data_IF_298391267075
#
_entry.id   IF_298391267075
#
_cell.length_a   1.000
_cell.length_b   1.000
_cell.length_c   1.000
_cell.angle_alpha   90.00
_cell.angle_beta   90.00
_cell.angle_gamma   90.00
#
_symmetry.space_group_name_H-M   'P 1'
#
loop_
_entity.id
_entity.type
_entity.pdbx_description
1 polymer ?
#
# COMPACT_ATOMS: atom_id res chain seq x y z
N UNK A 1 -19.42 57.78 -14.23
CA UNK A 1 -19.12 56.72 -15.08
C UNK A 1 -18.11 55.86 -14.26
N UNK A 2 -17.59 55.01 -13.95
CA UNK A 2 -16.44 54.09 -13.36
C UNK A 2 -16.47 53.33 -12.63
N UNK A 3 -16.83 52.61 -13.45
CA UNK A 3 -16.37 50.92 -12.88
C UNK A 3 -15.51 50.63 -12.45
N UNK A 4 -15.17 50.67 -11.48
CA UNK A 4 -13.79 50.23 -10.36
C UNK A 4 -14.08 48.24 -10.48
N UNK A 5 -12.99 47.92 -11.42
CA UNK A 5 -13.38 46.27 -11.36
C UNK A 5 -12.54 45.78 -10.37
N UNK A 6 -12.99 45.14 -9.27
CA UNK A 6 -12.77 44.47 -7.95
C UNK A 6 -12.01 43.45 -8.57
N UNK A 7 -10.71 43.25 -8.88
CA UNK A 7 -10.59 41.54 -8.72
C UNK A 7 -10.91 40.82 -7.78
N UNK A 8 -11.59 40.23 -7.35
CA UNK A 8 -11.54 39.10 -6.91
C UNK A 8 -10.42 37.95 -6.92
N UNK A 9 -9.91 38.03 -5.94
CA UNK A 9 -8.73 37.47 -5.36
C UNK A 9 -9.74 35.84 -5.45
N UNK A 10 -9.11 35.11 -6.56
CA UNK A 10 -9.45 34.19 -6.30
C UNK A 10 -8.95 33.43 -5.35
N UNK A 11 -9.43 32.98 -3.78
CA UNK A 11 -8.79 32.09 -3.02
C UNK A 11 -8.50 31.05 -3.51
N UNK A 12 -7.89 30.33 -4.40
CA UNK A 12 -7.32 29.12 -4.73
C UNK A 12 -6.78 28.26 -3.48
N UNK A 13 -7.83 28.11 -2.48
CA UNK A 13 -8.21 26.71 -1.34
C UNK A 13 -7.19 25.68 -2.23
N UNK A 14 -6.71 25.05 -2.64
CA UNK A 14 -5.57 23.87 -2.89
C UNK A 14 -6.80 22.69 -1.81
N UNK A 15 -7.08 22.02 -2.00
CA UNK A 15 -7.64 20.99 -1.30
C UNK A 15 -6.80 20.16 -0.72
N UNK A 16 -6.50 20.19 0.41
CA UNK A 16 -5.47 19.15 1.08
C UNK A 16 -6.08 17.90 1.51
N UNK A 17 -5.34 16.65 0.83
CA UNK A 17 -5.31 15.58 0.61
C UNK A 17 -5.14 14.80 1.59
N UNK A 18 -5.98 14.53 3.07
CA UNK A 18 -5.65 13.44 3.80
C UNK A 18 -5.60 12.01 3.90
N UNK A 19 -4.63 10.98 3.65
CA UNK A 19 -4.96 9.83 3.29
C UNK A 19 -4.97 9.20 5.28
N UNK A 20 -5.53 8.32 5.19
CA UNK A 20 -5.51 7.79 6.31
C UNK A 20 -5.14 6.24 5.86
N UNK A 21 -4.20 5.39 6.61
CA UNK A 21 -3.66 4.48 6.33
C UNK A 21 -3.82 3.12 7.55
N UNK A 22 -3.98 2.31 6.87
CA UNK A 22 -4.24 1.00 8.37
C UNK A 22 -2.90 0.40 7.44
N UNK A 23 -1.79 0.30 8.63
CA UNK A 23 -0.73 -0.84 7.71
C UNK A 23 -0.99 -2.42 8.75
N UNK A 24 -0.49 -3.13 7.98
CA UNK A 24 -0.45 -4.41 7.96
C UNK A 24 1.24 -5.23 7.82
N UNK A 25 1.98 -5.22 8.68
CA UNK A 25 3.45 -5.77 9.02
C UNK A 25 3.23 -6.94 9.60
N UNK A 26 3.98 -7.93 8.40
CA UNK A 26 3.86 -9.22 8.07
C UNK A 26 5.17 -9.54 8.28
N UNK A 27 5.15 -9.87 9.87
CA UNK A 27 7.17 -10.48 10.37
C UNK A 27 6.79 -11.23 11.27
N UNK A 28 7.34 -12.52 10.75
CA UNK A 28 6.46 -13.72 10.80
C UNK A 28 7.91 -13.68 12.27
N UNK A 29 7.82 -15.28 13.32
CA UNK A 29 8.67 -15.39 14.04
C UNK A 29 9.40 -16.52 13.18
N UNK A 30 10.89 -16.32 13.53
CA UNK A 30 12.28 -17.38 12.82
C UNK A 30 11.84 -18.69 13.95
N UNK A 31 12.49 -19.88 13.80
CA UNK A 31 12.48 -20.98 14.67
C UNK A 31 13.15 -20.84 16.09
N UNK A 32 14.16 -19.43 15.95
CA UNK A 32 14.75 -19.05 17.11
C UNK A 32 14.14 -18.01 17.60
N UNK A 33 12.87 -17.29 17.54
CA UNK A 33 11.88 -16.68 17.99
C UNK A 33 12.16 -15.11 17.64
N UNK A 34 13.17 -15.17 16.69
CA UNK A 34 13.46 -13.15 16.46
C UNK A 34 12.43 -13.47 15.00
N UNK A 35 11.93 -11.89 15.21
CA UNK A 35 11.07 -11.75 13.96
C UNK A 35 12.17 -11.66 12.87
N UNK A 36 11.42 -12.09 11.64
CA UNK A 36 12.06 -12.29 10.08
C UNK A 36 13.01 -10.75 9.62
N UNK A 37 12.57 -9.84 10.14
CA UNK A 37 13.30 -8.99 9.40
C UNK A 37 14.56 -8.71 10.64
N UNK A 38 14.40 -8.68 12.13
CA UNK A 38 15.34 -8.74 13.13
C UNK A 38 16.42 -10.20 12.25
N UNK A 39 15.76 -11.21 11.63
CA UNK A 39 16.83 -12.34 11.81
C UNK A 39 17.73 -12.13 10.47
N UNK A 40 17.02 -11.13 9.46
CA UNK A 40 17.51 -11.19 8.08
C UNK A 40 18.49 -9.77 8.20
N UNK A 41 18.66 -8.91 9.08
CA UNK A 41 19.41 -8.01 8.78
C UNK A 41 18.85 -6.71 8.74
N UNK A 42 17.57 -6.98 7.90
CA UNK A 42 16.41 -6.14 7.05
C UNK A 42 15.90 -4.88 7.32
N UNK A 43 15.49 -3.91 6.59
CA UNK A 43 15.25 -2.51 6.68
C UNK A 43 14.05 -2.43 8.17
N UNK A 44 13.82 -1.87 8.81
CA UNK A 44 12.60 -0.90 9.79
C UNK A 44 11.75 -0.58 9.05
N UNK A 45 10.70 -1.07 8.56
CA UNK A 45 9.67 -0.37 8.05
C UNK A 45 9.01 1.16 8.96
N UNK A 46 9.53 1.19 10.24
CA UNK A 46 8.60 2.44 10.65
C UNK A 46 9.96 3.87 9.97
N UNK A 47 11.17 3.98 9.81
CA UNK A 47 11.73 5.01 9.51
C UNK A 47 12.00 5.07 8.10
N UNK A 48 10.83 4.14 7.39
CA UNK A 48 10.84 3.91 6.00
C UNK A 48 9.82 4.80 5.85
N UNK A 49 8.58 4.30 6.29
CA UNK A 49 7.11 5.02 6.24
C UNK A 49 7.08 6.22 6.41
N UNK A 50 7.98 6.90 7.61
CA UNK A 50 8.61 8.41 7.78
C UNK A 50 8.75 9.11 6.75
N UNK A 51 10.00 8.64 6.13
CA UNK A 51 10.49 8.63 4.79
C UNK A 51 9.59 9.48 4.27
N UNK A 52 8.83 8.25 3.08
CA UNK A 52 7.82 7.82 2.06
C UNK A 52 7.02 8.93 2.27
N UNK A 53 6.40 9.64 3.96
CA UNK A 53 5.19 10.41 3.99
C UNK A 53 6.11 11.58 4.10
N UNK A 54 7.02 11.92 4.17
CA UNK A 54 7.87 13.30 4.14
C UNK A 54 8.22 13.59 2.46
N UNK A 55 8.46 12.48 1.75
CA UNK A 55 8.60 13.05 0.26
C UNK A 55 7.99 12.79 -0.29
N UNK A 56 6.51 12.07 -0.47
CA UNK A 56 4.99 12.48 -1.14
C UNK A 56 4.49 14.10 -0.38
N UNK A 57 4.41 14.35 0.56
CA UNK A 57 4.34 15.60 1.34
C UNK A 57 5.39 16.63 0.26
N UNK A 58 6.51 16.20 0.52
CA UNK A 58 7.71 17.48 -0.06
C UNK A 58 6.94 17.44 -1.92
N UNK A 59 6.87 16.41 -2.54
CA UNK A 59 6.78 16.24 -3.86
C UNK A 59 5.58 16.65 -4.33
N UNK A 60 4.09 16.58 -3.15
CA UNK A 60 3.54 17.42 -3.48
C UNK A 60 3.09 18.98 -3.32
N UNK A 61 3.93 19.23 -2.64
CA UNK A 61 3.72 20.78 -2.06
C UNK A 61 3.21 20.83 -1.01
N UNK A 62 3.09 19.99 -0.13
CA UNK A 62 1.40 19.50 0.65
C UNK A 62 0.43 19.32 0.58
N UNK A 63 -0.07 18.92 -0.91
CA UNK A 63 -1.31 18.82 -1.56
C UNK A 63 -1.65 18.02 -0.42
N UNK A 64 -0.61 16.23 -0.90
CA UNK A 64 -1.15 14.97 -0.17
C UNK A 64 -0.40 14.90 1.05
N UNK A 65 -1.00 14.09 1.82
CA UNK A 65 -0.47 13.81 3.56
C UNK A 65 -0.72 12.41 3.54
N UNK A 66 -0.34 11.77 3.99
CA UNK A 66 -0.28 10.61 4.59
C UNK A 66 -0.46 10.50 5.83
N UNK A 67 -1.12 10.13 6.71
CA UNK A 67 -1.31 9.51 8.35
C UNK A 67 -1.63 8.54 8.73
N UNK A 68 -0.51 7.63 9.29
CA UNK A 68 -0.66 6.17 9.77
C UNK A 68 -1.60 5.87 10.50
N UNK A 69 -3.21 5.73 10.93
CA UNK A 69 -4.05 5.90 11.70
C UNK A 69 -3.89 4.41 12.62
N UNK A 70 -3.48 3.15 12.22
CA UNK A 70 -2.76 2.17 13.65
C UNK A 70 -1.81 1.33 12.30
N UNK A 71 -0.80 0.44 12.96
CA UNK A 71 0.03 -0.67 12.72
C UNK A 71 -0.42 -1.87 13.76
N UNK A 72 -0.47 -3.20 12.35
CA UNK A 72 -0.83 -4.19 13.27
C UNK A 72 0.67 -5.06 12.74
N UNK A 73 1.18 -5.23 14.13
CA UNK A 73 2.45 -6.33 13.83
C UNK A 73 1.99 -7.48 14.10
N UNK A 74 2.24 -8.67 12.42
CA UNK A 74 1.57 -9.82 12.50
C UNK A 74 2.20 -10.96 12.57
N UNK A 75 3.02 -11.46 13.34
CA UNK A 75 3.86 -12.81 14.05
C UNK A 75 3.62 -14.15 12.81
N UNK A 76 2.97 -13.76 11.66
CA UNK A 76 2.69 -14.83 10.94
C UNK A 76 2.92 -14.53 9.41
N UNK A 77 3.34 -15.64 9.00
CA UNK A 77 3.00 -15.21 7.12
C UNK A 77 1.75 -14.98 6.37
N UNK A 78 1.27 -13.83 5.75
CA UNK A 78 0.33 -13.66 5.07
C UNK A 78 -0.33 -14.96 4.40
N UNK A 79 -1.85 -15.13 4.30
CA UNK A 79 -2.14 -16.03 3.64
C UNK A 79 -2.31 -16.47 2.05
N UNK A 80 -2.10 -16.96 1.76
CA UNK A 80 -1.92 -17.36 0.17
C UNK A 80 -3.55 -17.79 -0.26
N UNK A 81 -3.35 -18.16 -1.53
CA UNK A 81 -4.55 -18.47 -2.15
C UNK A 81 -4.94 -20.25 -1.51
N UNK A 82 -6.44 -20.65 -1.44
CA UNK A 82 -6.42 -22.06 -0.96
C UNK A 82 -6.48 -21.69 0.24
N UNK A 83 -5.67 -20.73 2.03
CA UNK A 83 -5.56 -20.97 2.92
C UNK A 83 -4.20 -21.47 3.21
N UNK A 84 -3.32 -21.17 1.72
CA UNK A 84 -1.77 -21.14 2.33
C UNK A 84 -1.38 -20.98 3.01
N UNK A 85 -0.34 -21.12 3.89
CA UNK A 85 0.89 -20.47 4.55
C UNK A 85 1.72 -20.28 3.95
N UNK A 86 3.10 -20.09 4.06
CA UNK A 86 4.08 -20.17 4.60
C UNK A 86 4.53 -20.59 6.07
N UNK A 87 5.57 -21.65 6.27
CA UNK A 87 6.85 -21.92 7.35
C UNK A 87 7.79 -21.65 6.93
N UNK A 88 8.63 -21.33 8.42
CA UNK A 88 10.03 -20.95 8.44
C UNK A 88 11.14 -21.90 7.06
N UNK A 89 10.75 -23.17 7.22
CA UNK A 89 11.36 -24.09 6.19
C UNK A 89 10.90 -23.95 5.07
N UNK A 90 9.58 -23.67 4.86
CA UNK A 90 9.35 -23.82 2.75
C UNK A 90 9.93 -22.14 2.34
N UNK A 91 9.55 -21.65 3.55
CA UNK A 91 10.08 -19.64 3.41
C UNK A 91 11.85 -19.99 2.78
N UNK A 92 12.62 -20.63 3.38
CA UNK A 92 13.50 -20.50 3.24
C UNK A 92 14.25 -21.00 2.25
N UNK A 93 12.75 -22.32 1.64
CA UNK A 93 13.17 -23.13 0.60
C UNK A 93 12.84 -21.98 -0.84
N UNK A 94 12.62 -21.35 -0.57
CA UNK A 94 12.16 -20.22 -1.90
C UNK A 94 13.06 -19.26 -1.89
N UNK A 95 14.46 -19.20 -1.38
CA UNK A 95 15.62 -18.38 -1.52
C UNK A 95 16.56 -19.45 -2.78
N UNK A 96 16.30 -19.97 -3.93
CA UNK A 96 16.75 -20.61 -4.50
C UNK A 96 16.66 -20.51 -6.28
N UNK A 97 17.59 -21.21 -6.80
CA UNK A 97 17.23 -20.40 -8.75
C UNK A 97 15.68 -20.61 -8.83
N UNK A 98 15.31 -21.57 -9.33
CA UNK A 98 14.05 -22.17 -8.98
C UNK A 98 13.20 -22.15 -8.08
N UNK A 99 12.49 -21.47 -7.70
CA UNK A 99 11.81 -21.50 -6.86
C UNK A 99 10.35 -22.22 -6.89
N UNK A 100 10.01 -22.99 -5.81
CA UNK A 100 8.29 -23.42 -6.04
C UNK A 100 7.66 -22.74 -6.43
N UNK A 101 6.28 -23.05 -6.99
CA UNK A 101 5.12 -22.06 -7.38
C UNK A 101 4.93 -21.33 -6.42
N UNK A 102 4.45 -22.03 -5.18
CA UNK A 102 3.64 -21.46 -3.86
C UNK A 102 4.80 -20.29 -3.26
N UNK A 103 6.01 -20.17 -3.69
CA UNK A 103 6.81 -19.22 -3.82
C UNK A 103 6.23 -17.50 -4.47
N UNK A 104 5.94 -17.48 -5.61
CA UNK A 104 5.88 -16.83 -6.54
C UNK A 104 4.04 -16.30 -6.22
N UNK A 105 3.48 -17.10 -5.77
CA UNK A 105 1.86 -16.60 -5.93
C UNK A 105 1.81 -15.73 -4.94
N UNK A 106 0.98 -14.68 -5.29
CA UNK A 106 0.12 -13.72 -4.77
C UNK A 106 -0.58 -14.35 -3.45
N UNK A 107 -0.20 -13.33 -2.54
CA UNK A 107 -1.28 -13.12 -1.60
C UNK A 107 -2.23 -13.81 -1.91
N UNK A 108 -3.54 -14.24 -1.07
CA UNK A 108 -5.46 -13.85 -1.50
C UNK A 108 -5.73 -12.70 -0.52
N UNK A 109 -5.73 -11.71 -0.92
CA UNK A 109 -5.69 -10.12 -0.98
C UNK A 109 -7.30 -10.49 0.29
N UNK A 110 -8.21 -11.20 -0.43
CA UNK A 110 -9.47 -10.63 0.34
C UNK A 110 -9.49 -11.44 1.59
N UNK A 111 -8.81 -12.82 1.92
CA UNK A 111 -8.28 -13.35 3.14
C UNK A 111 -8.01 -12.53 4.33
N UNK A 112 -6.52 -11.83 3.61
CA UNK A 112 -5.67 -10.86 4.25
C UNK A 112 -6.31 -9.63 4.55
N UNK A 113 -7.12 -8.82 3.29
CA UNK A 113 -7.88 -7.58 4.11
C UNK A 113 -8.60 -7.90 5.09
N UNK A 114 -9.74 -8.64 4.95
CA UNK A 114 -11.11 -9.46 5.83
C UNK A 114 -10.62 -10.04 7.63
N UNK A 115 -8.62 -10.37 7.73
CA UNK A 115 -8.39 -11.25 8.97
C UNK A 115 -8.58 -10.05 9.65
N UNK A 116 -9.29 -10.56 11.30
CA UNK A 116 -9.04 -9.25 12.23
C UNK A 116 -7.75 -9.95 12.40
N UNK A 117 -6.63 -9.18 12.61
CA UNK A 117 -4.95 -9.55 12.84
C UNK A 117 -4.79 -8.41 14.26
N UNK A 118 -5.85 -7.48 14.51
CA UNK A 118 -5.91 -6.79 16.30
C UNK A 118 -7.78 -6.39 16.74
N UNK A 119 -7.79 -7.11 17.98
CA UNK A 119 -9.19 -7.49 18.19
C UNK A 119 -9.30 -6.10 18.64
N UNK A 120 -8.59 -4.95 18.50
CA UNK A 120 -9.38 -3.70 18.98
C UNK A 120 -9.70 -2.66 17.72
N UNK A 121 -9.07 -3.04 16.55
CA UNK A 121 -8.81 -2.01 15.12
C UNK A 121 -9.49 -3.07 14.16
N UNK A 122 -9.94 -4.13 14.52
CA UNK A 122 -10.26 -5.56 13.69
C UNK A 122 -9.96 -5.44 12.66
N UNK A 123 -10.56 -5.88 11.32
CA UNK A 123 -9.42 -6.16 9.81
C UNK A 123 -9.33 -4.68 9.24
N UNK A 124 -8.73 -4.55 8.15
CA UNK A 124 -8.33 -3.63 7.11
C UNK A 124 -9.76 -2.80 6.66
N UNK A 125 -10.62 -4.35 6.26
CA UNK A 125 -11.78 -3.94 5.51
C UNK A 125 -12.50 -2.99 6.59
N UNK A 126 -12.70 -3.21 7.71
CA UNK A 126 -13.59 -2.68 8.77
C UNK A 126 -12.78 -1.04 9.63
N UNK A 127 -11.75 -0.82 9.00
CA UNK A 127 -11.13 0.39 8.69
C UNK A 127 -11.37 1.19 7.48
N UNK A 128 -11.51 0.91 6.50
CA UNK A 128 -12.46 1.23 5.29
C UNK A 128 -13.42 1.13 4.86
N UNK A 129 -14.21 0.62 5.84
CA UNK A 129 -15.95 0.59 5.81
C UNK A 129 -16.54 2.01 6.70
N UNK A 130 -15.70 1.85 7.75
CA UNK A 130 -15.35 2.99 8.69
C UNK A 130 -15.43 4.18 8.36
N UNK A 131 -14.55 4.44 7.37
CA UNK A 131 -13.76 5.68 6.63
C UNK A 131 -12.50 6.31 7.77
N UNK A 132 -11.81 5.56 8.65
CA UNK A 132 -10.99 5.83 9.33
C UNK A 132 -9.73 5.82 9.02
N UNK A 133 -9.66 5.17 7.53
CA UNK A 133 -8.29 4.60 6.47
C UNK A 133 -9.29 4.87 5.41
N UNK A 134 -7.78 5.47 4.34
CA UNK A 134 -8.50 5.19 3.05
C UNK A 134 -7.15 4.01 2.00
N UNK A 135 -6.36 4.06 2.81
CA UNK A 135 -5.45 2.86 2.35
C UNK A 135 -5.01 2.24 3.26
N UNK A 136 -4.55 1.01 2.55
CA UNK A 136 -3.46 0.02 2.99
C UNK A 136 -1.93 -0.16 2.79
N UNK A 137 -1.22 -0.25 3.49
CA UNK A 137 0.14 -0.81 3.40
C UNK A 137 0.28 -2.31 3.85
N UNK A 138 0.92 -3.13 2.72
CA UNK A 138 1.41 -3.73 3.51
C UNK A 138 3.26 -4.34 3.70
N UNK A 139 3.33 -4.69 4.71
CA UNK A 139 5.04 -5.04 4.79
C UNK A 139 5.12 -6.52 4.77
N UNK A 140 6.49 -6.74 4.46
CA UNK A 140 6.88 -8.04 4.47
C UNK A 140 8.11 -8.68 3.92
N UNK A 141 8.43 -9.73 3.63
CA UNK A 141 9.74 -10.39 3.31
C UNK A 141 9.27 -10.59 1.42
N UNK A 142 10.01 -10.95 0.79
CA UNK A 142 10.46 -11.20 -0.52
C UNK A 142 9.61 -12.89 -0.27
N UNK A 143 8.55 -13.10 -1.81
CA UNK A 143 8.36 -14.05 -1.43
C UNK A 143 6.81 -13.93 -0.67
N UNK A 144 6.41 -13.44 -0.07
CA UNK A 144 5.22 -12.79 0.66
C UNK A 144 4.02 -12.75 -0.46
N UNK A 145 4.55 -12.50 -1.73
CA UNK A 145 3.68 -12.00 -2.82
C UNK A 145 2.44 -10.51 -3.04
N UNK A 146 2.75 -9.65 -3.19
CA UNK A 146 2.79 -8.25 -2.83
C UNK A 146 2.92 -7.88 -4.28
N UNK A 147 1.84 -7.00 -4.60
CA UNK A 147 1.94 -6.10 -5.93
C UNK A 147 2.50 -4.92 -5.27
N UNK A 148 3.26 -4.10 -5.83
CA UNK A 148 3.68 -2.88 -5.43
C UNK A 148 2.20 -1.96 -5.06
N UNK A 149 1.33 -2.32 -6.10
CA UNK A 149 -0.14 -1.50 -5.61
C UNK A 149 -1.14 -2.35 -6.04
N UNK A 150 -2.53 -1.91 -5.97
CA UNK A 150 -3.75 -2.21 -6.34
C UNK A 150 -4.75 -1.52 -6.08
N UNK A 151 -5.29 -0.98 -7.06
CA UNK A 151 -6.56 -0.35 -6.76
C UNK A 151 -8.04 -1.15 -6.97
N UNK A 152 -8.52 -1.45 -5.69
CA UNK A 152 -9.58 -2.26 -5.12
C UNK A 152 -10.94 -1.22 -5.94
N UNK A 153 -11.59 -1.80 -6.79
CA UNK A 153 -13.18 -1.42 -6.52
C UNK A 153 -13.89 -1.89 -5.27
N UNK A 154 -14.57 -1.08 -5.75
CA UNK A 154 -15.76 -0.91 -4.47
C UNK A 154 -16.28 -2.71 -4.40
N UNK A 155 -16.85 -3.15 -3.22
CA UNK A 155 -17.79 -4.06 -2.74
C UNK A 155 -16.64 -6.03 -3.09
N UNK A 156 -15.46 -5.59 -3.76
CA UNK A 156 -15.00 -7.10 -4.06
C UNK A 156 -14.14 -7.14 -3.21
N UNK A 157 -12.86 -6.79 -2.92
CA UNK A 157 -11.78 -7.55 -1.75
C UNK A 157 -12.83 -7.32 -0.41
N UNK A 158 -12.85 -5.89 -0.25
CA UNK A 158 -13.44 -6.05 1.03
C UNK A 158 -15.43 -5.70 0.69
N UNK A 159 -16.29 -6.50 0.62
CA UNK A 159 -17.77 -6.38 0.35
C UNK A 159 -18.19 -5.31 1.01
N UNK A 160 -18.04 -4.91 1.88
CA UNK A 160 -18.76 -3.72 2.75
C UNK A 160 -17.99 -2.49 2.18
N UNK A 161 -16.85 -2.24 1.74
CA UNK A 161 -16.69 -0.91 1.52
C UNK A 161 -17.13 -0.42 -0.03
N UNK A 162 -17.59 0.68 0.30
CA UNK A 162 -18.55 1.26 -1.54
C UNK A 162 -17.50 2.30 -2.06
N UNK A 163 -16.57 2.19 -1.72
CA UNK A 163 -15.40 3.47 -2.18
C UNK A 163 -14.32 2.69 -2.56
N UNK A 164 -13.42 3.11 -3.95
CA UNK A 164 -12.53 2.56 -4.19
C UNK A 164 -10.92 2.94 -3.30
N UNK A 165 -10.61 2.26 -3.13
CA UNK A 165 -9.33 2.26 -2.04
C UNK A 165 -8.03 1.42 -2.59
N UNK A 166 -6.79 2.04 -2.25
CA UNK A 166 -5.71 1.59 -2.68
C UNK A 166 -4.62 0.53 -1.84
N UNK A 167 -4.27 -0.44 -1.88
CA UNK A 167 -3.20 -1.42 -1.27
C UNK A 167 -1.85 -1.22 -1.71
N UNK A 168 -1.09 -0.96 -0.70
CA UNK A 168 0.20 -1.21 -1.62
C UNK A 168 1.22 -2.33 -0.74
N UNK A 169 1.94 -2.66 -1.29
CA UNK A 169 2.89 -3.44 -0.90
C UNK A 169 4.88 -3.09 -0.93
N UNK A 170 4.62 -3.33 0.28
CA UNK A 170 6.62 -2.89 0.60
C UNK A 170 6.96 -3.92 1.19
N UNK A 171 8.34 -3.88 0.89
CA UNK A 171 9.21 -5.16 1.34
C UNK A 171 10.35 -4.76 2.51
N UNK A 172 10.84 -5.20 3.47
CA UNK A 172 11.86 -4.93 4.13
C UNK A 172 13.45 -4.82 3.35
N UNK A 173 13.51 -5.74 2.32
CA UNK A 173 14.84 -6.04 1.83
C UNK A 173 14.80 -4.55 0.93
N UNK A 174 14.20 -3.83 0.63
CA UNK A 174 14.35 -2.25 0.24
C UNK A 174 14.20 -1.40 0.65
N UNK A 175 14.65 -0.12 0.24
CA UNK A 175 14.53 0.98 1.36
C UNK A 175 12.89 1.83 0.76
N UNK A 176 13.20 2.99 1.34
CA UNK A 176 12.62 4.15 0.57
C UNK A 176 12.55 4.77 -0.84
N UNK A 177 13.28 4.20 -1.65
CA UNK A 177 13.18 4.89 -3.14
C UNK A 177 12.98 4.03 -3.51
N UNK A 178 12.36 2.32 -3.67
CA UNK A 178 11.78 1.58 -3.80
C UNK A 178 10.06 1.62 -3.66
N UNK A 179 10.05 2.09 -2.31
CA UNK A 179 8.14 2.62 -2.27
C UNK A 179 8.00 3.80 -2.80
N UNK A 180 8.65 4.52 -3.27
CA UNK A 180 8.59 5.82 -4.10
C UNK A 180 8.17 5.54 -5.38
N UNK A 181 9.26 4.05 -5.91
CA UNK A 181 9.08 3.75 -7.31
C UNK A 181 7.69 3.05 -7.24
N UNK A 182 6.95 2.35 -6.53
CA UNK A 182 5.45 1.67 -6.01
C UNK A 182 4.91 2.46 -6.59
N UNK A 183 4.62 4.07 -6.04
CA UNK A 183 3.94 5.14 -5.79
C UNK A 183 4.32 5.43 -7.16
N UNK A 184 5.18 5.37 -8.34
CA UNK A 184 5.46 6.06 -9.83
C UNK A 184 4.93 5.44 -10.28
N UNK A 185 4.85 3.71 -10.35
CA UNK A 185 3.57 2.97 -11.13
C UNK A 185 2.55 2.86 -10.46
N UNK A 186 2.24 3.13 -9.61
CA UNK A 186 0.54 3.53 -9.00
C UNK A 186 0.31 4.78 -9.59
N UNK A 187 0.49 6.23 -9.74
CA UNK A 187 0.51 7.39 -10.48
C UNK A 187 0.33 6.92 -11.93
N UNK A 188 1.46 6.59 -12.67
CA UNK A 188 1.41 5.87 -13.87
C UNK A 188 -0.06 4.94 -14.64
N UNK A 189 -0.19 4.28 -13.58
CA UNK A 189 -1.27 2.73 -14.11
C UNK A 189 -2.67 3.85 -14.02
N UNK A 190 -3.05 4.32 -12.40
CA UNK A 190 -4.21 5.51 -12.81
C UNK A 190 -4.29 6.41 -14.13
N UNK A 191 -3.00 7.35 -14.12
CA UNK A 191 -2.95 8.37 -15.19
C UNK A 191 -3.52 6.92 -16.63
N UNK A 192 -2.88 6.00 -16.81
CA UNK A 192 -3.32 5.45 -18.03
C UNK A 192 -4.52 5.14 -18.15
N UNK A 193 -5.73 4.11 -17.05
CA UNK A 193 -6.77 4.06 -16.88
C UNK A 193 -7.72 4.93 -16.98
N UNK A 194 -7.45 6.89 -16.26
CA UNK A 194 -8.21 7.76 -16.79
C UNK A 194 -7.97 8.79 -17.72
N UNK A 195 -7.09 8.64 -18.19
CA UNK A 195 -6.40 9.74 -18.87
C UNK A 195 -5.07 9.81 -20.03
N UNK A 196 -4.92 8.00 -19.85
CA UNK A 196 -4.15 7.77 -21.40
C UNK A 196 -4.75 8.05 -22.37
N UNK A 197 -5.96 7.62 -22.54
CA UNK A 197 -6.96 7.35 -23.75
C UNK A 197 -7.02 8.99 -24.71
N UNK A 198 -7.01 10.01 -23.48
CA UNK A 198 -7.14 10.87 -23.71
C UNK A 198 -6.17 11.80 -24.30
N UNK A 199 -4.74 11.82 -23.71
CA UNK A 199 -3.74 12.49 -24.28
C UNK A 199 -2.65 11.83 -25.71
N UNK A 200 -2.88 10.31 -25.61
CA UNK A 200 -2.35 10.02 -26.89
C UNK A 200 -2.77 10.21 -28.13
N UNK A 201 -4.26 10.23 -28.11
CA UNK A 201 -4.99 10.51 -29.11
C UNK A 201 -4.97 11.56 -29.78
N UNK A 202 -3.79 12.77 -28.66
CA UNK A 202 -3.87 14.31 -29.50
C UNK A 202 -2.46 13.97 -30.05
N UNK A 203 -1.79 12.95 -29.77
CA UNK A 203 -0.18 12.51 -30.46
C UNK A 203 -0.24 11.99 -32.12
N UNK A 204 -1.69 11.81 -32.40
CA UNK A 204 -1.69 11.66 -34.33
C UNK A 204 -0.92 12.62 -35.39
N UNK A 205 0.26 13.23 -34.52
CA UNK A 205 1.07 13.78 -35.61
C UNK A 205 0.33 14.76 -36.18
N UNK A 206 -0.53 15.39 -36.34
CA UNK A 206 -1.52 16.07 -37.24
C UNK A 206 -1.34 17.91 -36.86
#
# INVERSE_FOLDING_TARGET
>A
MGVSATTAEASSGREHIRAGVEVLDFDPLMDDGLPLTIARGWNDPVPLQTQYIGDVATASAGIVTHRLVHTSVIRSYPEKPNGFRLTNANYQGCFVETPPDYCKALIDYGAVLNTVFDRRSGSACDALRQGRVDEVWLWGGPWFGYLEWQLVSPQTLCPAVRNPFVVMGFSYERGEPEMLHDLGHRAEGLIQAGIGFGIWDRFDGQ
#
